data_IF_328477141641
#
_entry.id   IF_328477141641
#
_cell.length_a   1.000
_cell.length_b   1.000
_cell.length_c   1.000
_cell.angle_alpha   90.00
_cell.angle_beta   90.00
_cell.angle_gamma   90.00
#
_symmetry.space_group_name_H-M   'P 1'
#
loop_
_entity.id
_entity.type
_entity.pdbx_description
1 polymer ?
#
# COMPACT_ATOMS: atom_id res chain seq x y z
N UNK A 1 -17.17 -10.29 5.43
CA UNK A 1 -17.41 -9.67 4.56
C UNK A 1 -16.09 -9.08 3.78
N UNK A 2 -15.99 -9.57 2.73
CA UNK A 2 -14.67 -9.10 1.96
C UNK A 2 -15.47 -8.45 0.31
N UNK A 3 -15.13 -7.06 0.49
CA UNK A 3 -15.54 -6.08 -0.76
C UNK A 3 -13.89 -6.50 -0.69
N UNK A 4 -13.61 -6.65 -2.00
CA UNK A 4 -12.09 -6.66 -2.52
C UNK A 4 -12.33 -5.97 -4.36
N UNK A 5 -11.73 -4.86 -3.82
CA UNK A 5 -11.84 -4.40 -5.35
C UNK A 5 -9.84 -4.61 -5.58
N UNK A 6 -10.39 -4.97 -7.21
CA UNK A 6 -9.33 -5.35 -8.19
C UNK A 6 -8.96 -4.27 -9.02
N UNK A 7 -7.62 -3.76 -9.36
CA UNK A 7 -7.21 -2.94 -10.06
C UNK A 7 -5.58 -3.87 -10.72
N UNK A 8 -5.64 -3.52 -11.98
CA UNK A 8 -4.09 -3.90 -12.77
C UNK A 8 -3.04 -2.52 -13.24
N UNK A 9 -2.23 -1.84 -12.45
CA UNK A 9 -1.48 -0.92 -12.55
C UNK A 9 -0.79 -1.30 -13.80
N UNK A 10 -0.73 -2.49 -14.51
CA UNK A 10 0.18 -3.03 -15.63
C UNK A 10 0.27 -4.66 -15.79
N UNK A 11 0.78 -5.25 -16.59
CA UNK A 11 0.89 -6.42 -17.14
C UNK A 11 1.52 -7.55 -16.00
N UNK A 12 2.55 -6.70 -15.25
CA UNK A 12 2.88 -7.31 -13.85
C UNK A 12 2.92 -6.74 -12.33
N UNK A 13 1.88 -5.47 -11.93
CA UNK A 13 1.18 -5.30 -10.68
C UNK A 13 0.03 -5.58 -11.04
N UNK A 14 -0.36 -6.16 -9.66
CA UNK A 14 -1.76 -6.16 -9.20
C UNK A 14 -1.80 -5.98 -8.00
N UNK A 15 -3.14 -5.00 -7.53
CA UNK A 15 -3.76 -4.77 -6.30
C UNK A 15 -4.95 -5.38 -5.66
N UNK A 16 -4.78 -5.14 -4.59
CA UNK A 16 -5.82 -6.13 -3.63
C UNK A 16 -6.50 -4.79 -2.98
N UNK A 17 -7.93 -4.44 -2.47
CA UNK A 17 -8.03 -3.85 -1.89
C UNK A 17 -9.18 -4.43 -0.75
N UNK A 18 -8.79 -3.66 0.82
CA UNK A 18 -10.02 -4.63 1.51
C UNK A 18 -10.10 -3.17 2.25
N UNK A 19 -11.86 -2.88 2.53
CA UNK A 19 -12.12 -2.07 3.29
C UNK A 19 -12.90 -2.67 4.68
N UNK A 20 -11.93 -1.99 5.79
CA UNK A 20 -12.47 -2.51 6.58
C UNK A 20 -13.45 -1.40 8.05
N UNK A 21 -14.53 -1.87 8.72
CA UNK A 21 -15.36 -1.48 9.71
C UNK A 21 -14.88 -0.87 10.36
N UNK A 22 -13.67 -0.96 10.99
CA UNK A 22 -12.50 -0.99 12.20
C UNK A 22 -12.33 -2.12 12.74
N UNK A 23 -11.22 -2.07 13.96
CA UNK A 23 -11.64 -3.06 15.31
C UNK A 23 -10.28 -4.11 14.87
N UNK A 24 -9.86 -3.95 14.32
CA UNK A 24 -8.35 -5.03 14.21
C UNK A 24 -7.28 -4.26 13.54
N UNK A 25 -5.84 -4.37 14.00
CA UNK A 25 -4.69 -3.89 13.85
C UNK A 25 -4.32 -4.24 12.02
N UNK A 26 -3.87 -2.82 11.77
CA UNK A 26 -3.76 -2.63 10.25
C UNK A 26 -2.94 -4.07 9.91
N UNK A 27 -1.64 -4.18 10.62
CA UNK A 27 -0.57 -5.04 10.42
C UNK A 27 -1.58 -6.48 10.46
N UNK A 28 -2.26 -7.40 10.84
CA UNK A 28 -2.91 -8.12 10.96
C UNK A 28 -3.99 -8.13 9.70
N UNK A 29 -4.17 -7.97 9.48
CA UNK A 29 -5.33 -7.45 8.48
C UNK A 29 -4.29 -7.20 6.54
N UNK A 30 -3.31 -6.95 6.81
CA UNK A 30 -2.60 -6.66 5.66
C UNK A 30 -1.83 -8.00 5.72
N UNK A 31 -0.87 -8.55 6.19
CA UNK A 31 -0.86 -10.20 6.64
C UNK A 31 -1.59 -10.87 6.18
N UNK A 32 -2.93 -10.85 6.58
CA UNK A 32 -3.99 -11.85 6.32
C UNK A 32 -4.55 -11.15 4.29
N UNK A 33 -4.91 -9.94 4.20
CA UNK A 33 -4.68 -9.91 2.71
C UNK A 33 -3.71 -9.99 1.73
N UNK A 34 -2.16 -10.07 2.13
CA UNK A 34 -1.05 -10.34 1.22
C UNK A 34 -1.39 -11.98 1.14
N UNK A 35 -2.14 -13.27 1.83
CA UNK A 35 -1.67 -14.46 1.67
C UNK A 35 -2.98 -14.55 1.11
N UNK A 36 -4.23 -14.00 1.43
CA UNK A 36 -4.85 -14.44 0.66
C UNK A 36 -4.94 -14.01 -0.98
N UNK A 37 -4.64 -12.78 -1.14
CA UNK A 37 -3.93 -12.16 -2.87
C UNK A 37 -3.13 -13.49 -3.41
N UNK A 38 -1.86 -13.98 -2.63
CA UNK A 38 -0.98 -14.81 -3.07
C UNK A 38 -1.50 -16.22 -3.07
N UNK A 39 -1.95 -17.03 -2.51
CA UNK A 39 -3.20 -18.37 -3.26
C UNK A 39 -3.98 -17.72 -4.12
N UNK A 40 -4.53 -16.35 -4.27
CA UNK A 40 -5.11 -16.45 -5.59
C UNK A 40 -4.96 -16.55 -6.56
N UNK A 41 -3.36 -15.82 -6.79
CA UNK A 41 -2.57 -15.51 -7.91
C UNK A 41 -1.75 -16.63 -7.99
N UNK A 42 -0.80 -17.38 -7.47
CA UNK A 42 -0.06 -18.35 -6.88
C UNK A 42 0.06 -19.10 -6.91
N UNK A 43 -1.53 -19.77 -6.56
CA UNK A 43 -2.32 -20.80 -6.03
C UNK A 43 -1.41 -20.99 -4.67
N UNK A 44 -2.81 -22.52 -4.41
CA UNK A 44 -1.96 -23.37 -3.23
C UNK A 44 -3.39 -22.66 -2.07
N UNK A 45 -3.42 -23.46 -0.88
CA UNK A 45 -4.05 -23.28 -0.19
C UNK A 45 -3.62 -21.73 0.55
N UNK A 46 -4.34 -20.81 1.60
CA UNK A 46 -3.84 -19.58 2.26
C UNK A 46 -2.97 -19.99 3.38
N UNK A 47 -2.92 -21.41 4.13
CA UNK A 47 -2.41 -21.72 5.12
C UNK A 47 -1.15 -21.54 5.11
N UNK A 48 -0.34 -22.48 3.52
CA UNK A 48 0.82 -22.17 2.69
C UNK A 48 1.42 -21.12 2.77
N UNK A 49 0.72 -20.27 2.59
CA UNK A 49 1.65 -18.76 2.69
C UNK A 49 1.84 -18.41 4.00
N UNK A 50 2.89 -17.50 4.05
CA UNK A 50 3.32 -16.64 5.44
C UNK A 50 3.52 -15.64 4.65
N UNK A 51 3.76 -14.47 5.67
CA UNK A 51 4.51 -12.94 5.51
C UNK A 51 5.67 -12.52 6.19
N UNK A 52 6.95 -12.50 5.86
CA UNK A 52 7.99 -12.09 6.49
C UNK A 52 8.33 -11.19 6.27
N UNK A 53 9.43 -10.39 7.08
CA UNK A 53 9.72 -8.88 6.78
C UNK A 53 11.16 -8.87 7.18
N UNK A 54 11.77 -7.91 5.87
CA UNK A 54 13.18 -8.28 6.27
C UNK A 54 13.84 -7.36 7.52
N UNK A 55 15.03 -6.76 7.46
CA UNK A 55 15.47 -5.69 8.24
C UNK A 55 15.01 -4.21 8.20
N UNK A 56 14.49 -3.74 7.12
CA UNK A 56 14.44 -2.49 7.15
C UNK A 56 12.36 -2.67 7.36
N UNK A 57 11.82 -3.92 7.66
CA UNK A 57 10.66 -3.77 7.85
C UNK A 57 9.12 -3.93 6.63
N UNK A 58 10.35 -4.12 5.24
CA UNK A 58 9.42 -4.41 4.19
C UNK A 58 9.03 -6.08 4.03
N UNK A 59 8.16 -6.18 3.62
CA UNK A 59 7.15 -7.42 3.55
C UNK A 59 7.81 -8.19 2.49
N UNK A 60 7.98 -9.70 2.89
CA UNK A 60 8.32 -10.40 1.30
C UNK A 60 7.53 -11.68 1.82
N UNK A 61 7.55 -12.28 0.47
CA UNK A 61 6.49 -13.54 0.62
C UNK A 61 7.16 -15.26 0.80
N UNK A 62 6.26 -15.71 1.68
CA UNK A 62 7.00 -17.40 2.14
C UNK A 62 6.04 -18.14 1.71
N UNK A 63 6.18 -19.53 1.00
CA UNK A 63 5.45 -20.47 1.03
C UNK A 63 6.22 -21.67 1.35
N UNK A 64 5.57 -22.62 2.02
CA UNK A 64 5.81 -23.66 3.33
C UNK A 64 7.61 -23.33 3.96
N UNK A 65 7.50 -21.87 4.27
CA UNK A 65 8.30 -21.41 5.05
C UNK A 65 9.92 -21.06 4.21
N UNK A 66 9.78 -21.09 2.73
CA UNK A 66 10.76 -20.44 1.90
C UNK A 66 10.33 -19.62 0.94
N UNK A 67 10.98 -18.31 0.65
CA UNK A 67 11.04 -16.83 0.00
C UNK A 67 10.85 -17.38 -1.52
N UNK A 68 9.81 -16.45 -1.84
CA UNK A 68 9.01 -16.69 -3.49
C UNK A 68 9.91 -15.39 -3.88
N UNK A 69 9.80 -15.80 -5.36
CA UNK A 69 10.36 -14.26 -6.21
C UNK A 69 9.57 -13.32 -6.75
N UNK A 70 8.54 -12.91 -5.53
CA UNK A 70 7.38 -11.70 -5.88
C UNK A 70 7.59 -10.98 -4.93
N UNK A 71 7.51 -9.87 -5.30
CA UNK A 71 7.45 -8.55 -4.53
C UNK A 71 5.92 -8.13 -3.70
N UNK A 72 6.27 -8.01 -2.77
CA UNK A 72 4.74 -7.87 -1.96
C UNK A 72 4.90 -6.15 -1.63
N UNK A 73 3.64 -4.99 -1.70
CA UNK A 73 3.87 -4.34 -0.48
C UNK A 73 2.52 -3.45 0.04
N UNK A 74 2.16 -3.41 1.36
CA UNK A 74 1.25 -3.28 1.39
C UNK A 74 1.09 -1.89 2.45
N UNK A 75 0.15 -0.77 2.47
CA UNK A 75 -0.21 0.30 2.65
C UNK A 75 -1.83 0.57 3.54
N UNK A 76 -1.58 1.17 4.38
CA UNK A 76 -3.25 1.40 4.99
C UNK A 76 -3.28 2.40 5.39
N UNK A 77 -4.52 2.95 5.06
CA UNK A 77 -5.45 4.11 5.49
C UNK A 77 -6.88 4.04 6.60
N UNK A 78 -7.21 5.05 6.87
CA UNK A 78 -8.15 4.76 7.98
C UNK A 78 -9.45 4.32 6.96
N UNK A 79 -10.01 2.82 7.46
CA UNK A 79 -11.08 2.36 6.86
C UNK A 79 -10.65 1.31 5.34
N UNK A 80 -9.24 1.32 5.41
CA UNK A 80 -8.45 0.23 4.11
C UNK A 80 -7.09 -0.01 4.26
N UNK A 81 -7.20 -0.79 3.99
CA UNK A 81 -5.80 -2.01 3.29
C UNK A 81 -5.79 -2.23 1.98
N UNK A 82 -4.71 -1.33 1.52
CA UNK A 82 -4.26 -2.16 0.52
C UNK A 82 -3.25 -3.12 0.25
N UNK A 83 -3.15 -4.08 -0.52
CA UNK A 83 -1.88 -4.93 -0.84
C UNK A 83 -1.61 -5.07 -2.55
N UNK A 84 -0.15 -5.14 -2.86
CA UNK A 84 0.32 -4.96 -4.10
C UNK A 84 1.27 -6.21 -3.90
N UNK A 85 1.06 -6.57 -5.54
CA UNK A 85 2.14 -7.73 -5.89
C UNK A 85 2.90 -7.34 -7.30
N UNK A 86 4.03 -8.05 -7.58
CA UNK A 86 4.77 -8.06 -8.86
C UNK A 86 5.66 -8.96 -8.53
N UNK A 87 5.80 -9.83 -9.98
CA UNK A 87 6.64 -10.90 -10.30
C UNK A 87 8.00 -10.06 -10.90
N UNK A 88 8.15 -9.32 -11.66
CA UNK A 88 8.83 -8.64 -12.06
C UNK A 88 9.91 -7.47 -11.67
N UNK A 89 9.21 -6.75 -10.70
CA UNK A 89 10.27 -5.45 -10.56
C UNK A 89 9.67 -5.50 -8.78
N UNK A 90 10.65 -4.81 -7.95
CA UNK A 90 10.11 -4.30 -6.42
C UNK A 90 9.27 -3.27 -6.90
N UNK A 91 8.10 -2.85 -6.41
CA UNK A 91 7.11 -1.94 -5.86
C UNK A 91 6.83 -1.63 -4.26
N UNK A 92 6.53 -0.17 -4.53
CA UNK A 92 6.25 0.25 -3.20
C UNK A 92 3.98 0.76 -3.37
N UNK A 93 2.98 0.56 -2.69
CA UNK A 93 2.67 1.62 -2.66
C UNK A 93 2.07 2.12 -1.44
N UNK A 94 1.16 3.36 -1.54
CA UNK A 94 0.73 4.08 -0.72
C UNK A 94 -0.48 3.96 -1.00
N UNK A 95 -1.29 4.42 0.40
CA UNK A 95 -2.98 4.80 0.19
C UNK A 95 -3.25 5.37 1.39
N UNK A 96 -3.31 6.78 0.87
CA UNK A 96 -3.62 8.34 1.96
C UNK A 96 -5.34 8.12 2.00
N UNK A 97 -5.73 8.62 3.37
CA UNK A 97 -7.14 9.45 3.41
C UNK A 97 -7.03 10.98 3.07
N UNK A 98 -7.58 11.26 2.06
CA UNK A 98 -8.01 12.53 1.93
C UNK A 98 -9.03 13.22 3.03
N UNK A 99 -8.15 14.10 3.93
CA UNK A 99 -9.11 14.73 4.98
C UNK A 99 -9.03 16.06 4.85
N UNK A 100 -10.13 16.59 5.20
CA UNK A 100 -10.55 18.21 4.67
C UNK A 100 -9.16 18.72 5.71
N UNK A 101 -8.44 18.48 6.69
CA UNK A 101 -7.53 18.88 7.69
C UNK A 101 -6.26 18.81 7.55
N UNK A 102 -6.11 17.75 6.73
CA UNK A 102 -4.52 17.12 6.83
C UNK A 102 -3.30 17.94 5.87
N UNK A 103 -3.57 18.80 5.26
CA UNK A 103 -2.72 19.63 4.27
C UNK A 103 -2.22 20.91 5.00
N UNK A 104 -1.11 20.55 6.32
CA UNK A 104 -0.52 21.81 6.86
C UNK A 104 0.56 22.19 6.19
N UNK A 105 0.43 22.95 6.12
CA UNK A 105 2.04 23.57 5.27
C UNK A 105 3.36 23.07 6.25
N UNK A 106 3.50 22.99 7.85
CA UNK A 106 4.29 22.75 8.33
C UNK A 106 4.52 21.33 8.21
N UNK A 107 3.83 20.13 7.40
CA UNK A 107 4.50 19.07 7.02
C UNK A 107 5.02 19.37 5.66
N UNK A 108 4.57 20.00 4.87
CA UNK A 108 5.13 20.29 3.37
C UNK A 108 6.42 20.95 3.83
N UNK A 109 6.93 21.48 4.71
CA UNK A 109 7.73 22.12 4.85
C UNK A 109 9.45 21.19 5.46
N UNK A 110 8.79 19.88 6.22
CA UNK A 110 9.75 18.88 6.91
C UNK A 110 10.17 17.86 6.23
N UNK A 111 9.14 17.35 5.16
CA UNK A 111 9.31 16.37 4.46
C UNK A 111 9.96 16.75 2.91
N UNK A 112 9.38 17.51 2.33
CA UNK A 112 9.51 17.78 0.83
C UNK A 112 10.67 18.21 0.30
N UNK A 113 11.43 18.16 -0.91
CA UNK A 113 12.41 18.39 -1.39
C UNK A 113 11.94 20.39 -1.76
N UNK A 114 13.16 21.09 -1.68
CA UNK A 114 12.80 22.23 -2.40
C UNK A 114 12.26 22.28 -3.91
N UNK A 115 11.98 21.69 -5.04
CA UNK A 115 11.60 21.58 -5.40
C UNK A 115 10.15 21.12 -5.58
N UNK A 116 9.73 20.28 -4.63
CA UNK A 116 8.20 19.78 -4.44
C UNK A 116 7.66 21.23 -3.90
N UNK A 117 8.44 21.61 -2.73
CA UNK A 117 7.49 22.44 -2.03
C UNK A 117 7.13 24.01 -3.37
N UNK A 118 8.02 24.16 -3.86
CA UNK A 118 8.11 25.63 -5.15
C UNK A 118 6.53 24.52 -5.70
N UNK A 119 6.68 23.37 -6.29
CA UNK A 119 5.75 22.84 -7.21
C UNK A 119 4.35 23.19 -6.27
N UNK A 120 3.88 22.96 -5.40
CA UNK A 120 3.19 23.15 -4.49
C UNK A 120 2.53 24.38 -4.37
N UNK A 121 3.49 25.15 -4.03
CA UNK A 121 3.46 26.78 -4.04
C UNK A 121 3.07 27.43 -5.17
N UNK A 122 3.10 26.74 -6.31
CA UNK A 122 3.04 27.32 -7.68
C UNK A 122 1.02 27.13 -8.15
N UNK A 123 0.73 26.10 -7.05
CA UNK A 123 -0.91 25.03 -7.70
C UNK A 123 -1.80 26.19 -7.16
N UNK A 124 -2.98 26.51 -7.24
CA UNK A 124 -4.34 27.31 -6.62
C UNK A 124 -4.78 26.31 -5.34
N UNK A 125 -4.88 27.03 -4.09
CA UNK A 125 -5.26 26.70 -3.19
C UNK A 125 -5.92 25.09 -2.77
N UNK A 126 -6.99 25.47 -3.46
CA UNK A 126 -7.98 24.31 -3.90
C UNK A 126 -6.89 22.74 -4.46
N UNK A 127 -6.32 22.88 -5.28
CA UNK A 127 -5.41 22.07 -6.27
C UNK A 127 -4.29 21.54 -4.91
N UNK A 128 -3.61 22.07 -4.60
CA UNK A 128 -2.27 21.87 -3.29
C UNK A 128 -2.51 20.87 -2.59
N UNK A 129 -3.88 20.98 -2.23
CA UNK A 129 -3.95 19.61 -1.28
C UNK A 129 -4.10 18.10 -2.26
N UNK A 130 -4.72 17.89 -3.05
CA UNK A 130 -4.70 16.73 -3.90
C UNK A 130 -3.30 16.37 -4.53
N UNK A 131 -2.25 17.46 -4.89
CA UNK A 131 -1.00 17.50 -5.38
C UNK A 131 -0.14 17.03 -4.02
N UNK A 132 -0.63 17.73 -2.64
CA UNK A 132 0.26 17.12 -1.30
C UNK A 132 -0.03 15.55 -1.11
N UNK A 133 -0.43 14.65 -1.50
CA UNK A 133 -0.77 13.23 -1.61
C UNK A 133 -0.23 12.88 -2.97
N UNK A 134 -0.13 13.46 -3.37
CA UNK A 134 0.96 12.50 -4.93
C UNK A 134 2.42 12.80 -4.99
N UNK A 135 2.92 13.67 -4.14
CA UNK A 135 4.26 14.13 -4.52
C UNK A 135 4.51 12.86 -3.50
#
# INVERSE_FOLDING_TARGET
MCVGARASLGASVELALLFTGGGRPPGVLGARLIRAFLAKRLGGPEEVWTVGHDAAGAPFALREGRSRPVHVSVSYAEGLVAAALSTASPLGIDVERLSPHGADGALADSFFSEPERAFLASLAQEERRAAFFRI
#
